data_IF_661554472436
#
_entry.id   IF_661554472436
#
_cell.length_a   1.000
_cell.length_b   1.000
_cell.length_c   1.000
_cell.angle_alpha   90.00
_cell.angle_beta   90.00
_cell.angle_gamma   90.00
#
_symmetry.space_group_name_H-M   'P 1'
#
loop_
_entity.id
_entity.type
_entity.pdbx_description
1 polymer ?
#
# COMPACT_ATOMS: atom_id res chain seq x y z
N UNK A 1 -57.86 30.66 23.35
CA UNK A 1 -57.46 30.62 22.40
C UNK A 1 -55.98 30.05 22.53
N UNK A 2 -55.13 29.23 23.22
CA UNK A 2 -54.17 28.64 23.67
C UNK A 2 -53.52 28.17 22.49
N UNK A 3 -52.51 28.66 22.44
CA UNK A 3 -51.71 28.07 20.86
C UNK A 3 -50.81 27.03 21.70
N UNK A 4 -50.88 25.44 21.24
CA UNK A 4 -49.98 24.42 21.21
C UNK A 4 -48.79 24.55 20.98
N UNK A 5 -47.60 24.86 22.01
CA UNK A 5 -46.29 24.76 21.60
C UNK A 5 -46.15 23.29 20.47
N UNK A 6 -46.26 22.58 19.57
CA UNK A 6 -45.19 21.53 18.92
C UNK A 6 -43.70 21.59 19.11
N UNK A 7 -43.19 21.04 20.18
CA UNK A 7 -42.27 21.09 20.34
C UNK A 7 -41.72 19.48 19.61
N UNK A 8 -41.36 20.11 17.96
CA UNK A 8 -40.28 18.94 17.59
C UNK A 8 -40.02 18.00 18.16
N UNK A 9 -39.34 16.54 17.64
CA UNK A 9 -38.83 15.80 18.31
C UNK A 9 -37.31 16.26 17.52
N UNK A 10 -36.38 16.75 18.51
CA UNK A 10 -35.26 16.72 18.37
C UNK A 10 -34.41 15.40 17.53
N UNK A 11 -34.26 15.07 16.11
CA UNK A 11 -33.75 13.94 15.69
C UNK A 11 -32.22 14.32 16.17
N UNK A 12 -31.87 12.98 16.74
CA UNK A 12 -30.52 12.65 17.38
C UNK A 12 -29.36 12.53 16.38
N UNK A 13 -28.31 13.57 16.36
CA UNK A 13 -27.79 13.39 15.08
C UNK A 13 -26.77 11.90 15.05
N UNK A 14 -26.53 11.66 14.03
CA UNK A 14 -25.13 10.77 13.78
C UNK A 14 -25.69 9.00 13.11
N UNK A 15 -26.61 8.69 13.32
CA UNK A 15 -27.19 7.27 12.41
C UNK A 15 -27.28 7.61 11.54
N UNK A 16 -27.05 7.34 10.17
CA UNK A 16 -27.02 7.45 8.85
C UNK A 16 -27.86 6.25 8.62
N UNK A 17 -29.30 5.77 8.43
CA UNK A 17 -29.88 4.96 8.41
C UNK A 17 -31.26 4.20 9.66
N UNK A 18 -31.67 3.51 9.61
CA UNK A 18 -32.71 2.76 11.06
C UNK A 18 -31.46 1.49 11.13
N UNK A 19 -31.43 1.99 12.85
CA UNK A 19 -30.64 1.48 13.23
C UNK A 19 -31.77 -0.05 13.81
N UNK A 20 -31.14 -1.13 12.99
CA UNK A 20 -31.31 -2.57 13.72
C UNK A 20 -31.00 -2.93 15.02
N UNK A 21 -31.76 -3.12 16.07
CA UNK A 21 -31.72 -3.67 16.81
C UNK A 21 -31.96 -4.99 17.29
N UNK A 22 -30.91 -5.74 18.69
CA UNK A 22 -31.89 -6.69 19.10
C UNK A 22 -32.27 -6.81 20.42
N UNK A 23 -33.32 -6.89 21.10
CA UNK A 23 -33.48 -7.02 22.32
C UNK A 23 -33.90 -8.28 22.97
N UNK A 24 -32.95 -8.40 23.98
CA UNK A 24 -33.02 -9.38 25.19
C UNK A 24 -33.99 -9.69 26.55
N UNK A 25 -34.76 -9.99 26.06
CA UNK A 25 -35.65 -9.72 27.41
C UNK A 25 -36.77 -10.86 27.54
N UNK A 26 -37.12 -11.76 28.36
CA UNK A 26 -37.90 -13.25 28.80
C UNK A 26 -39.18 -12.54 29.52
N UNK A 27 -39.34 -11.21 30.27
CA UNK A 27 -40.55 -10.64 30.54
C UNK A 27 -41.46 -10.10 29.24
N UNK A 28 -42.41 -10.43 28.71
CA UNK A 28 -43.21 -10.25 27.22
C UNK A 28 -43.79 -8.54 28.09
N UNK A 29 -43.84 -8.00 28.95
CA UNK A 29 -44.40 -6.89 29.53
C UNK A 29 -43.32 -5.87 29.42
N UNK A 30 -42.04 -6.14 29.94
CA UNK A 30 -41.05 -5.46 30.00
C UNK A 30 -40.75 -5.07 28.15
N UNK A 31 -40.32 -6.29 27.38
CA UNK A 31 -40.18 -6.06 26.11
C UNK A 31 -40.69 -4.96 24.99
N UNK A 32 -42.15 -5.23 25.44
CA UNK A 32 -43.52 -4.41 25.24
C UNK A 32 -43.19 -2.84 25.04
N UNK A 33 -43.18 -2.82 26.98
CA UNK A 33 -42.39 -1.41 27.17
C UNK A 33 -41.24 -0.99 26.27
N UNK A 34 -40.20 -1.61 26.15
CA UNK A 34 -39.20 -0.63 25.55
C UNK A 34 -39.23 -0.90 24.42
N UNK A 35 -39.87 -1.72 23.13
CA UNK A 35 -40.17 -1.65 22.18
C UNK A 35 -41.13 -0.17 22.19
N UNK A 36 -42.28 0.03 22.97
CA UNK A 36 -42.65 1.19 22.55
C UNK A 36 -41.90 2.78 22.80
N UNK A 37 -40.93 2.91 23.73
CA UNK A 37 -40.33 3.19 24.18
C UNK A 37 -39.17 4.02 23.36
N UNK A 38 -38.51 2.89 22.36
CA UNK A 38 -37.78 3.21 21.27
C UNK A 38 -38.59 3.78 19.80
N UNK A 39 -39.72 3.11 19.67
CA UNK A 39 -40.50 3.36 18.54
C UNK A 39 -40.85 4.93 18.99
N UNK A 40 -41.19 5.07 19.84
CA UNK A 40 -41.77 6.64 20.35
C UNK A 40 -40.61 7.84 19.96
N UNK A 41 -39.23 7.25 20.70
CA UNK A 41 -38.13 7.99 20.27
C UNK A 41 -37.39 8.27 18.67
N UNK A 42 -37.52 6.65 17.90
CA UNK A 42 -36.83 6.30 16.65
C UNK A 42 -37.75 5.29 15.92
N UNK A 43 -39.11 6.14 15.16
CA UNK A 43 -39.99 5.39 14.30
C UNK A 43 -40.08 4.06 13.93
N UNK A 44 -38.57 4.69 12.69
CA UNK A 44 -37.85 4.06 12.04
C UNK A 44 -36.66 2.74 12.57
N UNK A 45 -37.18 2.35 13.66
CA UNK A 45 -35.73 1.36 14.52
C UNK A 45 -36.39 0.33 14.21
N UNK A 46 -35.88 -0.91 13.49
CA UNK A 46 -36.24 -2.10 13.39
C UNK A 46 -35.64 -2.72 14.62
N UNK A 47 -36.39 -3.25 15.38
CA UNK A 47 -36.61 -4.52 16.78
C UNK A 47 -36.82 -5.56 16.45
N UNK A 48 -35.90 -6.61 17.07
CA UNK A 48 -35.98 -8.07 17.14
C UNK A 48 -35.72 -8.38 18.84
N UNK A 49 -36.53 -8.84 19.00
CA UNK A 49 -36.95 -9.96 20.14
C UNK A 49 -36.82 -10.89 20.66
N UNK A 50 -35.23 -11.64 21.16
CA UNK A 50 -35.27 -12.53 21.71
C UNK A 50 -35.41 -12.70 23.24
N UNK A 51 -36.37 -14.09 23.71
CA UNK A 51 -36.44 -14.31 24.73
C UNK A 51 -35.66 -15.30 25.65
N UNK A 52 -35.01 -15.85 25.01
CA UNK A 52 -33.58 -16.64 25.62
C UNK A 52 -32.30 -15.79 24.82
N UNK A 53 -31.28 -15.96 25.52
CA UNK A 53 -29.49 -16.42 24.61
C UNK A 53 -30.13 -16.94 23.91
N UNK A 54 -30.43 -18.23 24.02
CA UNK A 54 -30.11 -19.28 22.51
C UNK A 54 -30.67 -18.28 21.23
N UNK A 55 -32.37 -18.06 21.37
CA UNK A 55 -32.35 -16.98 20.31
C UNK A 55 -31.66 -15.92 20.06
N UNK A 56 -31.29 -15.08 20.78
CA UNK A 56 -30.16 -14.23 20.32
C UNK A 56 -29.15 -13.99 19.42
N UNK A 57 -28.33 -15.46 20.40
CA UNK A 57 -27.39 -16.01 19.16
C UNK A 57 -27.91 -16.30 17.82
N UNK A 58 -28.62 -16.94 17.92
CA UNK A 58 -29.38 -17.26 17.08
C UNK A 58 -29.89 -15.92 15.70
N UNK A 59 -30.25 -14.71 16.48
CA UNK A 59 -30.87 -13.55 15.96
C UNK A 59 -29.38 -12.52 15.46
N UNK A 60 -27.96 -12.60 15.86
CA UNK A 60 -27.34 -11.68 15.76
C UNK A 60 -27.16 -12.13 13.97
N UNK A 61 -27.26 -11.03 13.58
CA UNK A 61 -26.33 -10.97 12.24
C UNK A 61 -26.03 -9.81 12.21
N UNK A 62 -24.86 -9.27 10.86
CA UNK A 62 -24.29 -8.31 10.50
C UNK A 62 -24.76 -6.97 10.84
N UNK A 63 -25.96 -6.88 10.49
CA UNK A 63 -27.21 -5.62 10.49
C UNK A 63 -27.17 -5.25 11.79
N UNK A 64 -27.12 -6.30 13.04
CA UNK A 64 -27.52 -5.59 14.13
C UNK A 64 -26.53 -4.74 15.05
N UNK A 65 -27.19 -3.54 15.05
CA UNK A 65 -25.95 -2.58 15.85
C UNK A 65 -25.81 -2.66 17.17
N UNK A 66 -26.84 -2.51 17.75
CA UNK A 66 -26.67 -2.82 19.13
C UNK A 66 -27.42 -3.94 19.62
N UNK A 67 -27.11 -4.33 20.64
CA UNK A 67 -27.90 -5.62 21.55
C UNK A 67 -28.05 -4.51 22.89
N UNK A 68 -29.36 -5.04 23.20
CA UNK A 68 -29.52 -4.61 24.76
C UNK A 68 -30.42 -6.07 25.64
N UNK A 69 -29.05 -6.05 26.54
CA UNK A 69 -29.54 -7.44 27.36
C UNK A 69 -30.30 -7.08 28.70
N UNK A 70 -31.05 -8.79 29.02
CA UNK A 70 -31.28 -8.29 30.57
C UNK A 70 -30.73 -9.49 31.04
N UNK A 71 -30.14 -9.48 32.32
CA UNK A 71 -28.95 -10.33 32.92
C UNK A 71 -29.77 -11.18 33.23
N UNK A 72 -30.90 -11.46 33.43
CA UNK A 72 -31.90 -12.62 34.10
C UNK A 72 -32.72 -13.21 33.21
N UNK A 73 -32.09 -13.72 32.17
CA UNK A 73 -32.37 -14.66 31.71
C UNK A 73 -32.93 -15.67 32.20
N UNK A 74 -33.81 -17.11 31.36
CA UNK A 74 -34.07 -18.16 31.78
C UNK A 74 -32.97 -19.17 31.01
N UNK A 75 -32.49 -19.19 30.28
CA UNK A 75 -31.13 -19.82 29.58
C UNK A 75 -29.54 -19.15 30.34
N UNK A 76 -29.53 -17.95 30.50
CA UNK A 76 -28.54 -17.71 31.52
C UNK A 76 -28.61 -16.46 32.63
N UNK A 77 -27.33 -16.73 33.20
CA UNK A 77 -27.89 -15.90 34.39
C UNK A 77 -26.45 -14.72 34.40
N UNK A 78 -27.04 -13.43 35.03
CA UNK A 78 -25.57 -12.84 34.96
C UNK A 78 -24.26 -12.08 34.17
N UNK A 79 -23.36 -12.22 34.37
CA UNK A 79 -22.52 -11.56 33.25
C UNK A 79 -22.40 -12.59 32.02
N UNK A 80 -22.87 -13.56 32.13
CA UNK A 80 -22.28 -15.08 31.22
C UNK A 80 -23.41 -14.46 29.81
N UNK A 81 -24.75 -14.37 29.70
CA UNK A 81 -25.21 -13.65 28.60
C UNK A 81 -24.33 -12.67 28.26
N UNK A 82 -23.93 -11.51 28.83
CA UNK A 82 -23.16 -10.79 28.27
C UNK A 82 -21.71 -11.04 27.33
N UNK A 83 -21.14 -12.25 28.20
CA UNK A 83 -19.87 -12.15 27.63
C UNK A 83 -19.77 -12.90 26.43
N UNK A 84 -21.09 -13.88 25.71
CA UNK A 84 -21.30 -14.85 24.80
C UNK A 84 -22.11 -13.91 24.07
N UNK A 85 -22.52 -13.08 23.81
CA UNK A 85 -23.14 -12.29 23.33
C UNK A 85 -22.06 -11.25 22.42
N UNK A 86 -20.78 -10.82 23.16
CA UNK A 86 -19.90 -10.21 22.98
C UNK A 86 -18.92 -11.19 22.19
N UNK A 87 -18.48 -12.35 22.59
CA UNK A 87 -17.92 -13.12 21.67
C UNK A 87 -18.37 -13.57 20.45
N UNK A 88 -19.73 -13.82 20.51
CA UNK A 88 -20.35 -13.85 19.20
C UNK A 88 -20.30 -12.35 18.25
N UNK A 89 -20.62 -11.45 18.75
CA UNK A 89 -20.55 -10.12 18.08
C UNK A 89 -19.66 -9.13 18.63
N UNK A 90 -18.54 -9.15 18.04
CA UNK A 90 -17.57 -8.77 18.68
C UNK A 90 -17.54 -7.08 18.82
N UNK A 91 -17.84 -6.89 17.44
CA UNK A 91 -18.43 -5.48 16.52
C UNK A 91 -19.47 -4.72 16.75
N UNK A 92 -20.63 -5.08 17.50
CA UNK A 92 -21.72 -5.01 17.76
C UNK A 92 -21.81 -4.61 19.31
N UNK A 93 -22.47 -2.99 19.30
CA UNK A 93 -22.60 -2.04 20.69
C UNK A 93 -23.37 -3.17 21.86
N UNK A 94 -23.12 -3.35 23.03
CA UNK A 94 -23.73 -4.36 24.38
C UNK A 94 -24.06 -3.43 25.10
N UNK A 95 -25.65 -3.07 25.41
CA UNK A 95 -26.17 -2.55 26.19
C UNK A 95 -26.64 -3.35 27.40
N UNK A 96 -27.05 -3.40 28.64
CA UNK A 96 -27.22 -4.06 29.39
C UNK A 96 -28.49 -3.47 30.17
N UNK A 97 -29.31 -4.03 30.66
CA UNK A 97 -30.41 -4.01 31.35
C UNK A 97 -30.30 -4.61 33.00
N UNK A 98 -30.60 -3.85 33.93
CA UNK A 98 -30.85 -4.18 35.13
C UNK A 98 -31.65 -3.97 36.13
N UNK A 99 -32.24 -4.46 37.40
CA UNK A 99 -33.36 -4.39 38.14
C UNK A 99 -32.69 -3.36 38.90
N UNK A 100 -33.29 -3.13 39.96
CA UNK A 100 -32.56 -1.56 40.87
C UNK A 100 -31.79 -2.64 41.92
N UNK A 101 -31.94 -3.57 42.56
CA UNK A 101 -31.46 -4.42 43.07
C UNK A 101 -29.78 -4.84 42.37
N UNK A 102 -29.57 -5.04 41.48
CA UNK A 102 -28.47 -5.11 40.40
C UNK A 102 -27.62 -4.43 39.77
N UNK A 103 -28.11 -3.34 40.72
CA UNK A 103 -26.95 -1.56 39.95
C UNK A 103 -25.70 -1.71 39.87
N UNK A 104 -24.63 -2.48 41.36
CA UNK A 104 -23.77 -3.05 41.11
C UNK A 104 -22.87 -4.01 39.85
N UNK A 105 -24.08 -4.79 39.70
CA UNK A 105 -23.99 -6.37 38.55
C UNK A 105 -23.56 -5.18 37.53
N UNK A 106 -24.63 -4.00 36.76
CA UNK A 106 -23.81 -3.08 35.60
C UNK A 106 -23.04 -2.78 35.54
N UNK A 107 -22.30 -2.16 36.93
CA UNK A 107 -20.57 -1.70 37.09
C UNK A 107 -19.61 -3.06 36.54
N UNK A 108 -20.28 -3.69 36.67
CA UNK A 108 -19.22 -5.54 36.70
C UNK A 108 -19.55 -5.38 34.91
N UNK A 109 -20.66 -5.46 34.79
CA UNK A 109 -21.12 -5.61 33.07
C UNK A 109 -20.41 -4.90 32.20
N UNK A 110 -20.20 -3.40 32.57
CA UNK A 110 -19.20 -2.40 31.71
C UNK A 110 -17.59 -2.84 31.33
N UNK A 111 -17.21 -3.48 32.73
CA UNK A 111 -15.70 -3.97 33.22
C UNK A 111 -15.99 -5.20 32.30
N UNK A 112 -17.16 -6.07 31.90
CA UNK A 112 -16.98 -7.08 31.09
C UNK A 112 -17.49 -6.97 29.75
N UNK A 113 -17.15 -5.90 29.21
CA UNK A 113 -17.13 -4.82 27.92
C UNK A 113 -18.57 -4.86 27.35
N UNK A 114 -19.55 -4.20 28.03
CA UNK A 114 -20.92 -3.98 27.92
C UNK A 114 -20.34 -2.13 27.50
N UNK A 115 -21.26 -1.62 26.88
CA UNK A 115 -20.53 0.29 26.37
C UNK A 115 -21.42 0.91 27.49
N UNK A 116 -22.39 0.30 27.91
CA UNK A 116 -23.00 0.73 29.60
C UNK A 116 -24.35 0.50 29.75
N UNK A 117 -24.82 0.29 30.98
CA UNK A 117 -25.87 -0.22 31.62
C UNK A 117 -27.35 0.99 32.03
N UNK A 118 -28.69 0.11 31.86
CA UNK A 118 -29.30 0.98 32.19
C UNK A 118 -30.70 -0.06 33.52
N UNK A 119 -31.39 1.04 34.08
CA UNK A 119 -31.57 0.04 35.61
C UNK A 119 -32.95 0.42 34.89
N UNK A 120 -33.89 -0.62 34.87
CA UNK A 120 -35.27 -0.32 33.94
C UNK A 120 -36.29 0.13 34.98
N UNK A 121 -36.12 0.25 35.89
CA UNK A 121 -37.30 1.33 36.41
C UNK A 121 -37.07 2.93 35.88
N UNK A 122 -35.69 3.14 36.11
CA UNK A 122 -35.39 4.94 35.48
C UNK A 122 -35.26 4.89 33.98
N UNK A 123 -35.31 3.82 32.87
CA UNK A 123 -35.55 4.64 31.73
C UNK A 123 -36.92 4.81 30.93
N UNK A 124 -36.39 5.84 30.49
CA UNK A 124 -37.38 7.04 29.19
C UNK A 124 -37.08 6.74 27.86
N UNK A 125 -37.74 6.80 27.09
CA UNK A 125 -37.51 6.88 25.86
C UNK A 125 -36.22 7.95 25.17
N UNK A 126 -35.99 8.98 25.81
CA UNK A 126 -35.49 9.92 25.69
C UNK A 126 -33.77 9.20 26.05
N UNK A 127 -33.38 8.46 27.08
CA UNK A 127 -32.51 8.19 27.83
C UNK A 127 -31.61 6.53 27.54
N UNK A 128 -33.01 5.94 26.83
CA UNK A 128 -32.90 4.84 25.73
C UNK A 128 -32.08 4.95 24.48
N UNK A 129 -32.44 6.24 24.07
CA UNK A 129 -32.54 6.52 22.85
C UNK A 129 -30.85 7.22 22.40
N UNK A 130 -30.43 8.04 23.65
CA UNK A 130 -29.12 8.49 23.96
C UNK A 130 -27.96 7.18 24.09
N UNK A 131 -28.31 6.40 25.21
CA UNK A 131 -27.77 5.51 25.30
C UNK A 131 -27.11 4.04 24.29
N UNK A 132 -28.09 3.67 23.46
CA UNK A 132 -28.61 3.30 22.29
C UNK A 132 -27.76 4.32 21.11
N UNK A 133 -27.73 5.03 21.01
CA UNK A 133 -26.91 6.30 19.92
C UNK A 133 -25.27 6.18 20.49
N UNK A 134 -24.73 6.69 21.45
CA UNK A 134 -23.97 6.52 22.57
C UNK A 134 -23.06 5.44 22.47
N UNK A 135 -23.52 4.50 22.54
CA UNK A 135 -23.04 3.03 22.34
C UNK A 135 -22.88 2.50 21.04
N UNK A 136 -23.39 2.63 20.47
CA UNK A 136 -23.27 2.74 18.49
C UNK A 136 -22.06 2.95 18.33
N UNK A 137 -21.74 4.50 18.70
CA UNK A 137 -20.83 5.29 17.98
C UNK A 137 -19.52 5.47 19.07
N UNK A 138 -19.64 4.62 20.24
CA UNK A 138 -18.61 4.46 20.77
C UNK A 138 -17.83 3.10 20.55
N UNK A 139 -18.70 2.27 20.03
CA UNK A 139 -18.27 1.20 19.46
C UNK A 139 -17.49 1.34 18.15
N UNK A 140 -17.79 1.84 17.29
CA UNK A 140 -17.17 2.25 16.17
C UNK A 140 -16.29 3.15 15.81
N UNK A 141 -15.70 4.13 17.05
CA UNK A 141 -14.64 4.83 16.91
C UNK A 141 -13.96 4.05 17.66
N UNK A 142 -14.12 2.78 18.61
CA UNK A 142 -13.20 2.20 19.30
C UNK A 142 -12.49 0.79 18.37
N UNK A 143 -13.46 0.88 17.12
CA UNK A 143 -13.21 -0.20 16.27
C UNK A 143 -12.52 0.45 15.16
N UNK A 144 -12.63 1.48 14.67
CA UNK A 144 -12.07 1.99 14.15
C UNK A 144 -10.29 2.72 14.01
N UNK A 145 -10.25 2.72 15.32
CA UNK A 145 -9.08 3.13 16.23
C UNK A 145 -8.01 1.72 15.89
N UNK A 146 -8.83 0.58 16.72
CA UNK A 146 -7.88 -0.80 16.42
C UNK A 146 -7.75 -1.22 15.05
N UNK A 147 -8.47 -1.04 14.13
CA UNK A 147 -7.87 -0.59 12.82
C UNK A 147 -7.06 -0.04 12.57
N UNK A 148 -7.53 1.36 12.91
CA UNK A 148 -6.20 1.94 12.69
C UNK A 148 -5.05 1.75 13.14
N UNK A 149 -4.41 1.08 14.23
CA UNK A 149 -3.37 0.58 14.89
C UNK A 149 -3.14 -0.49 14.31
N UNK A 150 -3.45 -1.95 14.31
CA UNK A 150 -3.30 -2.68 13.63
C UNK A 150 -2.89 -2.05 11.75
N UNK A 151 -2.98 -1.55 10.86
CA UNK A 151 -3.05 -0.92 9.73
C UNK A 151 -2.00 -0.27 10.06
N UNK A 152 -1.39 0.37 10.86
CA UNK A 152 0.02 1.31 10.85
C UNK A 152 0.97 0.14 11.29
N UNK A 153 0.84 -1.22 12.31
CA UNK A 153 1.29 -2.11 12.65
C UNK A 153 2.23 -2.92 11.65
N UNK A 154 1.53 -3.61 10.57
CA UNK A 154 1.39 -3.82 9.58
C UNK A 154 2.27 -3.34 8.95
N UNK A 155 1.83 -1.80 7.90
CA UNK A 155 2.42 -0.59 7.23
C UNK A 155 3.69 -0.39 8.17
N UNK A 156 4.42 -1.06 8.91
CA UNK A 156 6.01 -0.63 9.90
C UNK A 156 6.80 -1.73 9.97
N UNK A 157 6.15 -2.68 9.38
CA UNK A 157 6.65 -4.48 9.55
C UNK A 157 7.30 -4.30 7.55
N UNK A 158 6.17 -3.91 7.26
CA UNK A 158 6.29 -3.89 5.65
C UNK A 158 7.34 -2.94 5.61
N UNK A 159 7.40 -1.38 5.90
CA UNK A 159 8.55 -0.89 5.63
C UNK A 159 9.94 -1.16 6.21
N UNK A 160 10.00 -1.96 7.05
CA UNK A 160 10.93 -2.33 7.71
C UNK A 160 11.95 -3.46 6.62
N UNK A 161 11.12 -4.06 6.44
CA UNK A 161 10.99 -5.34 5.28
C UNK A 161 11.37 -5.09 3.92
N UNK A 162 11.12 -4.21 3.08
CA UNK A 162 11.36 -3.08 2.23
C UNK A 162 12.80 -2.46 2.38
N UNK A 163 12.69 -1.77 3.15
CA UNK A 163 14.31 -1.10 3.62
C UNK A 163 15.62 -2.09 3.43
N UNK A 164 15.21 -3.58 4.06
CA UNK A 164 15.82 -4.93 3.67
C UNK A 164 16.37 -5.41 2.66
N UNK A 165 15.20 -5.12 1.57
CA UNK A 165 15.36 -5.22 0.28
C UNK A 165 15.51 -4.59 -1.07
N UNK A 166 15.73 -3.28 -0.69
CA UNK A 166 15.86 -2.16 -1.48
C UNK A 166 17.78 -2.27 -1.63
N UNK A 167 18.54 -2.24 -2.60
CA UNK A 167 19.80 -2.36 -2.56
C UNK A 167 20.84 -1.11 -1.45
N UNK A 168 21.69 -1.57 -1.49
CA UNK A 168 22.85 -0.84 -0.94
C UNK A 168 24.03 -0.84 -2.02
N UNK A 169 24.48 0.51 -2.06
CA UNK A 169 25.65 -0.05 -3.21
C UNK A 169 26.98 -0.20 -3.01
N UNK A 170 27.30 -1.08 -3.20
CA UNK A 170 28.84 -1.40 -3.10
C UNK A 170 29.58 -0.75 -3.95
N UNK A 171 30.03 0.93 -3.53
CA UNK A 171 30.89 2.36 -4.20
C UNK A 171 31.66 2.57 -3.06
N UNK A 172 32.62 2.38 -3.56
CA UNK A 172 34.25 3.03 -2.75
C UNK A 172 34.57 4.50 -3.43
N UNK A 173 34.20 4.52 -4.17
CA UNK A 173 34.87 5.62 -4.94
C UNK A 173 33.99 6.71 -4.91
N UNK A 174 34.49 8.17 -4.32
CA UNK A 174 34.09 9.44 -3.87
C UNK A 174 34.26 9.90 -5.28
N UNK A 175 34.75 9.73 -6.41
CA UNK A 175 34.78 10.62 -7.46
C UNK A 175 33.39 10.35 -8.28
N UNK A 176 32.39 9.11 -7.94
CA UNK A 176 31.43 8.93 -8.58
C UNK A 176 30.75 9.45 -7.85
N UNK A 177 29.29 10.20 -7.75
CA UNK A 177 28.03 10.30 -7.51
C UNK A 177 26.95 9.05 -8.04
N UNK A 178 26.49 8.73 -6.92
CA UNK A 178 25.24 7.49 -7.14
C UNK A 178 23.87 8.25 -6.90
N UNK A 179 23.08 8.99 -7.36
CA UNK A 179 22.25 8.51 -7.26
C UNK A 179 20.72 7.41 -7.56
N UNK A 180 19.74 6.84 -6.45
CA UNK A 180 18.47 6.25 -7.45
C UNK A 180 17.20 7.20 -6.72
N UNK A 181 15.91 6.72 -7.65
CA UNK A 181 14.74 6.54 -6.78
C UNK A 181 14.19 5.62 -7.34
N UNK A 182 13.32 5.24 -6.58
CA UNK A 182 12.48 4.09 -6.63
C UNK A 182 11.36 4.12 -6.07
N UNK A 183 10.40 3.85 -7.17
CA UNK A 183 8.59 3.98 -6.77
C UNK A 183 8.09 2.90 -7.39
N UNK A 184 6.99 1.77 -6.24
CA UNK A 184 6.33 1.12 -6.85
C UNK A 184 5.32 1.63 -7.63
N UNK A 185 4.52 1.26 -8.60
CA UNK A 185 3.62 2.04 -9.68
C UNK A 185 1.94 1.63 -8.34
N UNK A 186 1.90 0.78 -7.64
CA UNK A 186 0.47 0.75 -7.26
C UNK A 186 0.41 1.25 -5.15
N UNK A 187 -0.67 2.09 -5.05
CA UNK A 187 -0.96 2.32 -4.01
C UNK A 187 -0.72 1.25 -2.92
N UNK A 188 0.32 1.04 -1.81
CA UNK A 188 0.55 0.33 -0.94
C UNK A 188 0.92 -0.68 -1.17
N UNK A 189 1.94 -1.39 -2.19
CA UNK A 189 2.56 -2.18 -2.79
C UNK A 189 4.33 -1.95 -1.84
N UNK A 190 4.95 -2.66 -1.62
CA UNK A 190 5.71 -2.37 -0.82
C UNK A 190 7.35 -2.01 -1.94
N UNK A 191 7.21 -3.62 -2.93
CA UNK A 191 8.15 -3.57 -4.02
C UNK A 191 7.61 -3.70 -4.97
N UNK A 192 7.87 -3.28 -6.46
CA UNK A 192 7.46 -3.67 -8.01
C UNK A 192 8.66 -4.90 -8.22
N UNK A 193 8.09 -5.16 -9.70
CA UNK A 193 9.15 -5.69 -10.87
C UNK A 193 10.46 -4.84 -10.96
N UNK A 194 10.49 -4.01 -10.94
CA UNK A 194 11.49 -2.67 -10.78
C UNK A 194 12.60 -3.28 -10.43
N UNK A 195 14.14 -3.38 -10.73
CA UNK A 195 15.29 -3.12 -9.64
C UNK A 195 16.14 -2.84 -10.08
N UNK A 196 17.73 -2.34 -9.43
CA UNK A 196 18.92 -2.07 -9.33
C UNK A 196 19.67 -1.92 -8.63
N UNK A 197 20.91 -2.42 -9.23
CA UNK A 197 22.20 -1.89 -8.04
C UNK A 197 23.68 -1.93 -9.04
N UNK A 198 24.25 -1.55 -7.77
CA UNK A 198 25.68 -0.83 -8.42
C UNK A 198 26.64 -1.88 -7.47
N UNK A 199 27.68 -2.31 -8.47
CA UNK A 199 28.80 -3.13 -7.18
C UNK A 199 30.35 -2.55 -8.20
N UNK A 200 30.80 -2.08 -7.37
CA UNK A 200 32.36 -1.57 -7.50
C UNK A 200 33.46 -2.91 -6.99
N UNK A 201 33.94 -3.55 -8.22
CA UNK A 201 34.36 -4.61 -7.57
C UNK A 201 36.03 -4.40 -7.17
N UNK A 202 37.00 -5.52 -6.62
CA UNK A 202 38.47 -5.28 -5.99
C UNK A 202 39.54 -4.57 -6.95
N UNK A 203 39.43 -4.86 -8.41
CA UNK A 203 39.92 -4.21 -9.28
C UNK A 203 39.12 -2.97 -9.41
N UNK A 204 38.64 -2.30 -9.01
CA UNK A 204 38.15 -0.79 -9.36
C UNK A 204 37.11 -0.96 -10.03
N UNK A 205 36.63 -1.82 -11.11
CA UNK A 205 35.40 -2.27 -11.92
C UNK A 205 34.07 -1.47 -11.51
N UNK A 206 33.52 -0.21 -12.05
CA UNK A 206 32.17 -0.46 -11.65
C UNK A 206 30.99 -1.07 -12.53
N UNK A 207 30.11 -1.60 -11.90
CA UNK A 207 29.11 -2.44 -12.45
C UNK A 207 27.46 -1.99 -12.11
N UNK A 208 26.72 -1.33 -12.48
CA UNK A 208 25.40 -0.93 -12.41
C UNK A 208 24.27 -1.67 -13.44
N UNK A 209 23.14 -2.00 -12.80
CA UNK A 209 22.18 -2.87 -13.24
C UNK A 209 20.84 -1.84 -12.76
N UNK A 210 19.71 -2.07 -14.03
CA UNK A 210 18.56 -1.59 -14.41
C UNK A 210 17.84 -2.75 -14.40
N UNK A 211 16.75 -3.29 -14.29
CA UNK A 211 15.75 -4.31 -14.86
C UNK A 211 14.24 -4.07 -14.22
N UNK A 212 13.46 -4.73 -15.12
CA UNK A 212 12.39 -4.39 -15.16
C UNK A 212 11.51 -5.98 -15.26
N UNK A 213 10.75 -6.28 -14.46
CA UNK A 213 10.07 -8.20 -14.67
C UNK A 213 9.09 -7.59 -14.73
N UNK A 214 8.23 -7.82 -16.33
CA UNK A 214 7.00 -7.83 -16.53
C UNK A 214 5.88 -8.21 -15.92
N UNK A 215 4.92 -7.33 -15.41
CA UNK A 215 4.09 -7.74 -14.73
C UNK A 215 4.15 -6.47 -13.68
N UNK A 216 3.02 -6.78 -12.58
CA UNK A 216 3.11 -6.10 -11.72
C UNK A 216 2.47 -6.90 -10.15
N UNK A 217 2.87 -6.85 -9.35
CA UNK A 217 2.60 -7.55 -8.33
C UNK A 217 4.17 -8.11 -7.15
N UNK A 218 3.04 -8.91 -6.26
CA UNK A 218 3.82 -9.08 -5.13
C UNK A 218 4.97 -10.29 -5.86
N UNK A 219 4.80 -10.97 -6.91
CA UNK A 219 5.45 -12.34 -7.52
C UNK A 219 6.50 -11.56 -8.13
N UNK A 220 6.45 -10.64 -9.23
CA UNK A 220 7.24 -9.77 -9.99
C UNK A 220 8.19 -9.34 -8.93
N UNK A 221 7.96 -8.94 -7.89
CA UNK A 221 8.78 -7.92 -6.97
C UNK A 221 9.64 -8.97 -5.89
N UNK A 222 9.43 -9.55 -5.64
CA UNK A 222 9.73 -11.37 -5.31
C UNK A 222 10.97 -11.69 -6.47
N UNK A 223 10.03 -11.99 -7.76
CA UNK A 223 11.33 -12.11 -9.05
C UNK A 223 12.68 -11.40 -9.25
N UNK A 224 12.22 -9.62 -9.17
CA UNK A 224 13.04 -9.02 -9.44
C UNK A 224 14.41 -8.78 -7.84
N UNK A 225 14.02 -8.78 -6.59
CA UNK A 225 15.02 -8.86 -5.99
C UNK A 225 15.72 -10.22 -5.90
N UNK A 226 15.39 -11.46 -6.44
CA UNK A 226 15.86 -12.83 -6.73
C UNK A 226 17.11 -12.34 -8.06
N UNK A 227 16.54 -12.08 -9.14
CA UNK A 227 17.38 -11.47 -10.44
C UNK A 227 18.30 -10.32 -10.12
N UNK A 228 17.78 -9.90 -9.02
CA UNK A 228 19.04 -8.29 -8.37
C UNK A 228 20.44 -9.16 -7.33
N UNK A 229 19.89 -10.26 -6.53
CA UNK A 229 20.66 -10.52 -6.08
C UNK A 229 21.37 -11.38 -6.88
N UNK A 230 21.19 -12.34 -7.71
CA UNK A 230 21.89 -13.32 -8.42
C UNK A 230 22.42 -12.73 -9.63
N UNK A 231 22.51 -10.85 -10.00
CA UNK A 231 23.19 -10.37 -10.55
C UNK A 231 24.38 -10.19 -9.99
N UNK A 232 24.37 -9.74 -8.59
CA UNK A 232 25.25 -8.74 -7.67
C UNK A 232 25.97 -10.11 -7.28
N UNK A 233 25.64 -11.65 -6.83
CA UNK A 233 26.57 -12.64 -6.88
C UNK A 233 27.46 -12.47 -7.97
N UNK A 234 27.05 -13.12 -9.02
CA UNK A 234 27.82 -13.02 -10.35
C UNK A 234 29.01 -12.32 -10.73
N UNK A 235 28.54 -10.83 -10.35
CA UNK A 235 29.44 -9.97 -10.55
C UNK A 235 30.68 -9.82 -9.18
N UNK A 236 30.23 -9.80 -8.17
CA UNK A 236 31.44 -10.50 -7.18
C UNK A 236 31.82 -11.78 -7.47
N UNK A 237 31.65 -12.65 -7.85
CA UNK A 237 32.12 -13.79 -8.70
C UNK A 237 33.10 -13.51 -10.18
N UNK A 238 33.13 -12.11 -10.36
CA UNK A 238 33.46 -12.03 -11.39
C UNK A 238 33.24 -12.48 -13.01
N UNK A 239 32.17 -13.01 -12.92
CA UNK A 239 30.99 -12.67 -14.35
C UNK A 239 30.92 -11.26 -14.50
N UNK A 240 30.83 -11.30 -15.85
CA UNK A 240 31.05 -9.83 -16.71
C UNK A 240 30.53 -10.24 -18.36
N UNK A 241 29.54 -9.27 -18.93
CA UNK A 241 29.00 -9.35 -20.13
C UNK A 241 27.96 -10.15 -19.89
N UNK A 242 28.27 -10.87 -21.29
CA UNK A 242 26.93 -11.39 -22.06
C UNK A 242 26.67 -12.78 -21.19
N UNK A 243 28.16 -13.30 -20.81
CA UNK A 243 28.26 -14.24 -20.16
C UNK A 243 27.26 -14.37 -19.06
N UNK A 244 27.57 -13.07 -17.95
CA UNK A 244 27.10 -13.01 -16.92
C UNK A 244 25.54 -13.12 -17.38
N UNK A 245 24.50 -12.26 -18.26
CA UNK A 245 23.11 -11.96 -18.81
C UNK A 245 22.85 -13.43 -18.98
N UNK A 246 23.28 -14.24 -19.97
CA UNK A 246 22.94 -16.01 -20.21
C UNK A 246 22.66 -16.18 -19.32
N UNK A 247 23.39 -16.20 -17.94
CA UNK A 247 23.56 -17.35 -16.50
C UNK A 247 22.16 -16.42 -15.83
N UNK A 248 22.19 -15.17 -15.84
CA UNK A 248 20.84 -14.49 -15.43
C UNK A 248 19.42 -15.23 -15.99
N UNK A 249 19.56 -15.11 -17.34
CA UNK A 249 18.40 -15.66 -18.17
C UNK A 249 17.87 -16.83 -17.56
N UNK A 250 19.25 -17.71 -17.82
CA UNK A 250 18.96 -19.23 -16.90
C UNK A 250 18.21 -19.24 -15.71
N UNK A 251 19.30 -18.29 -14.60
CA UNK A 251 18.34 -18.14 -13.65
C UNK A 251 16.68 -17.39 -14.08
N UNK A 252 16.19 -16.85 -14.55
CA UNK A 252 14.79 -16.21 -15.02
C UNK A 252 14.27 -17.13 -14.78
N UNK A 253 14.01 -18.54 -16.01
CA UNK A 253 13.91 -19.80 -16.51
C UNK A 253 13.14 -20.25 -15.66
N UNK A 254 14.16 -20.34 -14.34
CA UNK A 254 13.86 -21.62 -13.49
C UNK A 254 13.20 -20.97 -12.39
N UNK A 255 13.01 -19.67 -11.99
CA UNK A 255 12.39 -19.11 -11.20
C UNK A 255 10.96 -18.19 -11.69
N UNK A 256 11.09 -18.15 -12.95
CA UNK A 256 9.56 -17.76 -13.57
C UNK A 256 8.58 -19.01 -13.59
N UNK A 257 7.19 -18.23 -12.79
CA UNK A 257 6.20 -19.19 -12.89
C UNK A 257 5.25 -19.56 -14.50
N UNK A 258 5.72 -19.05 -15.16
CA UNK A 258 4.77 -19.11 -16.23
C UNK A 258 6.10 -18.66 -17.15
N UNK A 259 6.13 -18.78 -18.82
CA UNK A 259 6.63 -18.60 -19.63
C UNK A 259 6.31 -17.43 -20.56
N UNK A 260 4.88 -16.97 -20.26
CA UNK A 260 4.94 -15.22 -20.08
C UNK A 260 5.89 -14.10 -19.72
N UNK A 261 6.67 -14.77 -18.53
CA UNK A 261 7.44 -13.60 -17.55
C UNK A 261 8.77 -13.80 -18.01
N UNK A 262 8.89 -12.49 -18.80
CA UNK A 262 10.22 -11.95 -18.88
C UNK A 262 10.78 -10.62 -18.35
N UNK A 263 12.02 -10.07 -18.28
CA UNK A 263 12.60 -9.31 -17.57
C UNK A 263 13.57 -8.47 -18.59
N UNK A 264 13.06 -6.83 -18.85
CA UNK A 264 13.81 -6.48 -19.58
C UNK A 264 15.30 -5.91 -18.94
N UNK A 265 16.76 -5.51 -19.02
CA UNK A 265 17.29 -5.51 -18.18
C UNK A 265 18.61 -4.27 -19.06
N UNK A 266 19.11 -3.40 -18.17
CA UNK A 266 20.17 -2.29 -18.73
C UNK A 266 21.47 -2.44 -17.77
N UNK A 267 22.78 -3.22 -18.24
CA UNK A 267 23.81 -3.25 -17.58
C UNK A 267 25.21 -2.55 -18.02
N UNK A 268 25.37 -1.58 -17.13
CA UNK A 268 26.42 -0.88 -17.86
C UNK A 268 27.90 -1.41 -16.62
N UNK A 269 29.35 -1.28 -17.37
CA UNK A 269 30.45 -1.57 -17.27
C UNK A 269 31.42 -0.74 -16.97
N UNK A 270 32.35 0.05 -16.25
CA UNK A 270 32.81 1.24 -16.13
C UNK A 270 34.10 0.71 -15.75
N UNK A 271 34.92 1.15 -16.96
CA UNK A 271 36.44 1.04 -16.81
C UNK A 271 37.01 1.69 -14.95
N UNK A 272 38.26 1.07 -14.34
CA UNK A 272 38.56 1.90 -13.19
C UNK A 272 38.97 2.93 -13.72
N UNK A 273 39.08 3.54 -15.00
CA UNK A 273 40.16 5.02 -14.94
C UNK A 273 38.25 6.02 -15.18
N UNK A 274 37.93 5.25 -15.50
CA UNK A 274 36.19 5.81 -15.78
C UNK A 274 36.06 6.33 -16.74
N UNK A 275 36.89 6.40 -18.06
CA UNK A 275 36.57 6.71 -19.12
C UNK A 275 35.85 6.05 -20.28
N UNK A 276 35.81 4.86 -20.03
CA UNK A 276 35.50 3.75 -21.01
C UNK A 276 33.78 3.09 -20.55
N UNK A 277 33.13 2.54 -20.89
CA UNK A 277 32.25 1.59 -20.67
C UNK A 277 31.44 0.88 -21.66
N UNK A 278 31.07 -0.02 -20.98
CA UNK A 278 30.30 -0.96 -21.78
C UNK A 278 28.85 -1.01 -21.45
N UNK A 279 28.07 -0.88 -22.48
CA UNK A 279 26.53 -1.18 -21.83
C UNK A 279 26.20 -2.50 -22.61
N UNK A 280 25.66 -3.63 -22.00
CA UNK A 280 24.75 -4.90 -22.13
C UNK A 280 23.54 -4.04 -21.83
N UNK A 281 22.21 -4.24 -23.36
CA UNK A 281 20.77 -4.18 -23.12
C UNK A 281 20.41 -5.51 -23.41
N UNK A 282 19.53 -5.86 -22.51
CA UNK A 282 18.67 -6.72 -22.84
C UNK A 282 17.05 -6.41 -23.12
N UNK A 283 15.98 -5.99 -24.35
CA UNK A 283 14.64 -5.22 -24.51
C UNK A 283 14.28 -3.49 -23.84
N UNK A 284 15.66 -3.36 -23.32
CA UNK A 284 15.13 -2.14 -22.20
C UNK A 284 15.87 -0.84 -22.98
N UNK A 285 14.74 0.18 -22.02
CA UNK A 285 15.03 1.23 -22.90
C UNK A 285 16.38 1.95 -23.11
N UNK A 286 16.63 2.78 -23.65
CA UNK A 286 17.90 3.44 -24.14
C UNK A 286 18.34 4.71 -23.12
N UNK A 287 19.21 4.59 -22.21
CA UNK A 287 20.40 5.31 -21.75
C UNK A 287 20.11 6.66 -21.58
N UNK A 288 20.07 7.86 -20.89
CA UNK A 288 20.17 8.55 -21.20
C UNK A 288 21.93 9.28 -21.07
N UNK A 289 22.90 10.16 -21.83
CA UNK A 289 23.94 10.11 -21.33
C UNK A 289 24.11 11.82 -21.13
N UNK A 290 24.77 12.37 -20.59
CA UNK A 290 24.67 13.96 -19.92
C UNK A 290 27.08 14.08 -19.82
N UNK A 291 26.61 14.79 -20.72
CA UNK A 291 28.17 15.27 -21.18
C UNK A 291 28.29 16.54 -21.35
N UNK A 292 30.00 17.17 -21.05
CA UNK A 292 29.78 19.03 -21.44
C UNK A 292 28.82 19.40 -22.77
N UNK A 293 28.72 18.30 -23.94
CA UNK A 293 28.03 18.74 -24.84
C UNK A 293 26.45 19.27 -24.83
N UNK A 294 26.16 18.50 -23.75
CA UNK A 294 24.66 18.43 -23.29
C UNK A 294 23.78 17.37 -22.94
N UNK A 295 22.95 16.86 -23.26
CA UNK A 295 22.13 15.24 -22.85
C UNK A 295 21.58 14.92 -24.02
N UNK A 296 21.68 13.60 -24.34
CA UNK A 296 21.38 12.75 -25.32
C UNK A 296 20.93 11.43 -24.95
N UNK A 297 20.20 10.84 -25.80
CA UNK A 297 19.88 9.13 -25.54
C UNK A 297 20.95 8.83 -26.01
N UNK A 298 21.56 7.83 -25.41
CA UNK A 298 22.59 6.33 -26.36
C UNK A 298 21.80 5.80 -27.74
N UNK A 299 22.77 5.97 -28.74
CA UNK A 299 22.01 5.32 -29.69
C UNK A 299 21.50 4.17 -29.75
N UNK A 300 20.65 3.41 -30.39
CA UNK A 300 20.63 2.32 -30.33
C UNK A 300 21.22 1.42 -30.86
N UNK A 301 22.26 1.06 -30.67
CA UNK A 301 23.46 0.19 -30.43
C UNK A 301 22.85 -1.28 -30.53
N UNK A 302 23.75 -2.18 -30.71
CA UNK A 302 23.71 -3.94 -30.38
C UNK A 302 23.13 -3.71 -29.35
N UNK A 303 22.10 -4.64 -29.55
CA UNK A 303 21.37 -5.24 -28.14
C UNK A 303 20.74 -6.75 -28.26
N UNK A 304 20.04 -7.33 -27.03
CA UNK A 304 19.65 -8.49 -27.14
C UNK A 304 18.35 -8.63 -26.73
N UNK A 305 17.78 -9.61 -26.70
CA UNK A 305 15.89 -9.32 -26.46
C UNK A 305 15.54 -9.70 -24.47
N UNK A 306 14.50 -9.32 -24.63
CA UNK A 306 14.55 -9.25 -22.73
C UNK A 306 15.14 -10.77 -22.54
N UNK A 307 15.22 -10.97 -21.18
CA UNK A 307 15.56 -11.81 -20.58
C UNK A 307 14.21 -12.98 -20.60
N UNK A 308 14.66 -14.34 -21.01
CA UNK A 308 13.47 -14.98 -20.99
C UNK A 308 12.17 -15.43 -21.97
N UNK A 309 12.58 -14.39 -23.26
CA UNK A 309 12.06 -14.36 -24.41
C UNK A 309 12.32 -15.35 -25.73
N UNK A 310 13.76 -15.36 -25.83
CA UNK A 310 14.64 -16.21 -26.70
C UNK A 310 15.74 -16.90 -26.33
N UNK A 311 15.27 -18.55 -26.10
CA UNK A 311 16.57 -19.62 -25.57
C UNK A 311 17.74 -18.89 -26.59
N UNK A 312 18.85 -19.01 -25.35
CA UNK A 312 20.05 -18.90 -25.88
C UNK A 312 20.69 -17.60 -26.72
N UNK A 313 19.76 -16.73 -26.32
CA UNK A 313 19.88 -15.36 -26.90
C UNK A 313 21.23 -15.01 -26.10
N UNK A 314 21.70 -13.93 -27.29
CA UNK A 314 23.10 -13.28 -27.25
C UNK A 314 22.95 -11.72 -26.33
N UNK A 315 23.55 -11.10 -26.05
CA UNK A 315 23.61 -9.88 -25.59
C UNK A 315 24.87 -8.95 -25.66
N UNK A 316 25.15 -8.47 -27.13
CA UNK A 316 26.51 -8.02 -27.65
C UNK A 316 26.49 -6.80 -26.50
N UNK A 317 27.87 -6.00 -26.19
CA UNK A 317 28.50 -4.89 -26.03
C UNK A 317 28.61 -3.78 -27.09
N UNK A 318 28.09 -2.56 -26.01
CA UNK A 318 28.57 -1.25 -27.01
C UNK A 318 29.47 -0.81 -26.06
N UNK A 319 30.82 -0.15 -26.45
CA UNK A 319 31.55 0.52 -25.89
C UNK A 319 31.35 1.92 -26.47
N UNK A 320 31.63 2.56 -24.99
CA UNK A 320 31.32 3.87 -25.03
C UNK A 320 32.54 4.82 -24.26
N UNK A 321 32.58 5.61 -25.57
CA UNK A 321 34.13 6.51 -24.67
C UNK A 321 32.73 7.62 -23.94
N UNK A 322 33.63 8.02 -22.54
CA UNK A 322 32.78 8.42 -21.58
C UNK A 322 33.76 10.12 -21.15
N UNK A 323 35.21 9.87 -21.17
CA UNK A 323 35.54 11.37 -21.07
C UNK A 323 35.91 11.53 -19.69
N UNK A 324 35.57 12.70 -19.02
CA UNK A 324 36.48 13.29 -18.20
C UNK A 324 35.26 13.45 -17.21
N UNK A 325 34.15 13.89 -17.66
CA UNK A 325 32.87 14.60 -17.23
C UNK A 325 31.48 13.93 -17.83
N UNK A 326 30.98 13.25 -17.08
CA UNK A 326 29.83 12.29 -17.35
C UNK A 326 28.68 11.94 -16.48
N UNK A 327 27.25 12.27 -16.95
CA UNK A 327 26.66 11.14 -16.38
C UNK A 327 26.13 10.23 -17.00
N UNK A 328 25.27 9.03 -16.74
CA UNK A 328 24.46 7.85 -17.01
C UNK A 328 23.32 7.84 -16.71
N UNK A 329 22.29 8.20 -17.28
CA UNK A 329 20.85 7.78 -16.63
C UNK A 329 20.21 6.61 -16.95
N UNK A 330 20.19 5.73 -16.06
CA UNK A 330 19.40 4.22 -16.36
C UNK A 330 18.15 4.34 -15.75
N UNK A 331 17.01 4.00 -16.66
CA UNK A 331 15.56 4.25 -15.80
C UNK A 331 14.73 3.12 -16.67
N UNK A 332 13.74 2.69 -15.83
CA UNK A 332 12.80 1.87 -16.07
C UNK A 332 11.78 2.20 -16.93
N UNK A 333 10.67 1.99 -18.10
CA UNK A 333 9.59 2.09 -18.98
C UNK A 333 8.66 3.14 -18.56
N UNK A 334 8.17 2.53 -16.50
CA UNK A 334 7.33 3.82 -16.17
C UNK A 334 7.37 5.07 -15.81
N UNK A 335 8.96 5.52 -16.33
CA UNK A 335 9.53 6.99 -16.46
C UNK A 335 8.78 7.85 -17.99
N UNK A 336 8.50 6.94 -18.98
CA UNK A 336 8.39 7.14 -20.19
C UNK A 336 6.85 6.57 -20.71
N UNK A 337 5.70 5.70 -19.71
CA UNK A 337 4.86 5.29 -20.27
C UNK A 337 3.95 6.40 -20.28
N UNK A 338 3.86 7.21 -19.31
CA UNK A 338 2.90 8.19 -19.27
C UNK A 338 2.17 8.83 -20.24
N UNK A 339 1.18 8.97 -20.21
CA UNK A 339 0.52 9.84 -21.58
C UNK A 339 0.65 11.57 -21.05
N UNK A 340 0.78 11.88 -22.24
CA UNK A 340 1.07 13.66 -22.64
C UNK A 340 -0.20 14.05 -23.31
N UNK A 341 -0.86 14.90 -22.53
CA UNK A 341 -2.18 15.17 -22.65
C UNK A 341 -3.18 14.87 -23.06
N UNK A 342 -4.30 15.02 -23.44
CA UNK A 342 -5.63 14.63 -24.15
C UNK A 342 -5.49 13.14 -25.11
N UNK A 343 -4.82 13.35 -25.90
CA UNK A 343 -4.44 12.70 -26.97
C UNK A 343 -4.21 11.14 -26.73
N UNK A 344 -3.44 10.81 -25.58
CA UNK A 344 -2.67 9.45 -25.14
C UNK A 344 -2.03 9.22 -25.57
N UNK A 345 -1.01 10.30 -26.31
CA UNK A 345 0.68 9.85 -26.59
C UNK A 345 1.20 9.63 -25.49
N UNK A 346 2.44 8.49 -25.65
CA UNK A 346 2.90 8.48 -24.52
C UNK A 346 4.39 9.46 -24.53
N UNK A 347 5.05 9.65 -23.70
CA UNK A 347 6.54 10.63 -23.39
C UNK A 347 7.20 10.05 -23.74
N UNK A 348 7.55 8.94 -24.29
CA UNK A 348 8.27 8.38 -25.51
C UNK A 348 9.81 8.98 -24.66
N UNK A 349 10.42 7.97 -25.41
CA UNK A 349 12.60 8.14 -25.00
C UNK A 349 12.80 9.88 -25.63
N UNK A 350 11.71 10.21 -26.86
CA UNK A 350 12.44 11.46 -26.97
C UNK A 350 11.50 12.82 -26.45
N UNK A 351 10.45 12.44 -25.73
CA UNK A 351 9.92 13.14 -24.86
C UNK A 351 10.58 13.40 -23.42
N UNK A 352 11.31 12.33 -22.92
CA UNK A 352 12.33 12.42 -21.84
C UNK A 352 13.55 12.96 -22.39
N UNK A 353 14.10 13.02 -23.47
CA UNK A 353 15.25 13.08 -23.80
C UNK A 353 15.59 15.10 -23.83
N UNK A 354 14.05 15.26 -24.67
CA UNK A 354 13.79 17.13 -24.48
C UNK A 354 13.68 17.66 -22.90
N UNK A 355 13.15 16.83 -22.31
CA UNK A 355 13.11 16.92 -21.27
C UNK A 355 14.15 17.40 -20.28
N UNK A 356 14.95 16.30 -20.57
CA UNK A 356 16.24 15.91 -19.35
C UNK A 356 17.18 17.23 -20.18
N UNK A 357 17.17 17.15 -21.32
CA UNK A 357 18.02 18.72 -22.24
C UNK A 357 17.92 20.04 -21.31
N UNK A 358 16.49 20.31 -21.32
CA UNK A 358 15.75 21.14 -20.81
C UNK A 358 16.19 21.76 -19.45
N UNK A 359 15.93 20.84 -18.76
CA UNK A 359 16.59 20.60 -17.31
C UNK A 359 18.25 20.96 -17.01
N UNK A 360 18.84 20.04 -18.17
CA UNK A 360 20.36 20.42 -17.73
C UNK A 360 20.29 21.73 -18.59
N UNK A 361 19.87 22.32 -19.57
CA UNK A 361 20.35 23.85 -19.78
C UNK A 361 20.34 24.92 -18.75
N UNK A 362 18.73 24.74 -17.86
CA UNK A 362 18.89 25.39 -16.52
C UNK A 362 19.57 25.34 -15.60
N UNK A 363 20.22 24.20 -15.49
CA UNK A 363 21.71 23.79 -14.81
C UNK A 363 21.27 23.13 -13.58
N UNK A 364 20.19 22.72 -13.99
CA UNK A 364 19.71 21.47 -13.03
C UNK A 364 20.42 19.84 -12.77
N UNK A 365 20.55 19.62 -11.61
CA UNK A 365 21.64 18.57 -11.22
C UNK A 365 21.65 17.56 -10.64
N UNK A 366 21.82 16.21 -10.61
CA UNK A 366 21.82 15.39 -9.55
C UNK A 366 20.23 15.14 -8.87
N UNK A 367 20.17 15.61 -7.66
CA UNK A 367 18.74 15.19 -7.40
C UNK A 367 17.50 16.25 -8.14
N UNK A 368 18.13 17.33 -8.23
CA UNK A 368 17.28 18.33 -8.63
C UNK A 368 16.89 17.73 -9.94
N UNK A 369 17.56 17.43 -10.67
CA UNK A 369 17.33 17.15 -12.25
C UNK A 369 16.72 15.43 -11.80
N UNK A 370 16.88 14.75 -11.65
CA UNK A 370 15.84 13.64 -11.12
C UNK A 370 14.33 13.53 -11.13
N UNK A 371 14.58 14.52 -9.74
CA UNK A 371 13.43 14.59 -8.97
C UNK A 371 12.09 15.69 -10.18
N UNK A 372 12.99 16.93 -10.56
CA UNK A 372 12.25 17.49 -11.80
C UNK A 372 11.78 16.40 -12.91
N UNK A 373 12.86 15.99 -12.82
CA UNK A 373 12.14 14.84 -14.85
C UNK A 373 11.11 14.32 -14.09
N UNK A 374 10.84 13.56 -12.66
CA UNK A 374 10.02 12.31 -12.27
C UNK A 374 8.53 13.39 -12.27
N UNK A 375 8.80 14.57 -11.51
CA UNK A 375 7.36 15.59 -11.65
C UNK A 375 7.10 16.31 -12.74
N UNK A 376 7.98 16.47 -13.51
CA UNK A 376 7.45 16.66 -15.23
C UNK A 376 6.78 15.60 -15.99
N UNK A 377 7.61 14.44 -15.79
CA UNK A 377 6.28 13.47 -16.57
C UNK A 377 5.20 12.89 -15.78
N UNK A 378 5.03 12.99 -14.55
CA UNK A 378 3.56 13.15 -13.71
C UNK A 378 2.92 14.50 -13.94
N UNK A 379 3.14 15.15 -14.00
CA UNK A 379 2.72 16.80 -14.51
C UNK A 379 2.07 16.67 -15.71
N UNK A 380 2.66 15.87 -16.74
CA UNK A 380 2.40 15.50 -18.80
C UNK A 380 1.22 14.51 -18.31
N UNK A 381 1.44 13.39 -17.61
CA UNK A 381 0.18 12.24 -17.59
C UNK A 381 -0.82 12.70 -16.83
N UNK A 382 -1.05 14.01 -16.07
CA UNK A 382 -2.01 14.42 -15.23
C UNK A 382 -2.19 13.72 -14.08
N UNK A 383 -1.89 12.65 -13.90
CA UNK A 383 -1.52 12.04 -12.04
C UNK A 383 -0.09 11.51 -12.21
N UNK A 384 -0.16 10.52 -10.68
CA UNK A 384 0.85 10.04 -10.62
C UNK A 384 1.29 9.01 -11.72
N UNK A 385 2.70 8.53 -11.94
CA UNK A 385 2.66 7.30 -12.66
C UNK A 385 2.25 5.92 -12.10
N UNK A 386 1.30 4.90 -12.78
CA UNK A 386 0.78 4.25 -12.48
C UNK A 386 1.36 2.72 -12.23
N UNK A 387 3.04 3.14 -13.32
CA UNK A 387 3.46 1.75 -13.26
C UNK A 387 4.92 1.88 -12.52
N UNK A 388 5.68 0.82 -11.63
CA UNK A 388 6.48 1.27 -11.53
C UNK A 388 8.16 1.86 -11.80
N UNK A 389 8.56 2.70 -11.06
CA UNK A 389 9.64 3.55 -11.37
C UNK A 389 10.87 3.04 -10.64
N UNK A 390 11.99 3.05 -11.22
CA UNK A 390 13.24 2.94 -11.15
C UNK A 390 14.14 3.60 -12.04
N UNK A 391 14.84 4.50 -11.59
CA UNK A 391 16.28 5.37 -11.70
C UNK A 391 17.22 5.27 -11.00
N UNK A 392 18.24 5.46 -12.19
CA UNK A 392 20.04 5.51 -11.53
C UNK A 392 20.40 5.93 -12.47
N UNK A 393 21.39 7.53 -11.43
CA UNK A 393 22.17 7.80 -12.00
C UNK A 393 23.37 7.83 -11.54
N UNK A 394 24.61 7.42 -12.60
CA UNK A 394 25.64 7.47 -11.98
C UNK A 394 26.81 8.52 -12.71
N UNK A 395 26.97 9.32 -12.19
CA UNK A 395 28.07 10.65 -12.93
C UNK A 395 29.34 10.50 -12.24
N UNK A 396 30.76 11.44 -12.90
CA UNK A 396 31.75 11.67 -12.79
C UNK A 396 31.59 13.22 -13.16
N UNK A 397 32.68 14.14 -11.98
CA UNK A 397 32.71 15.70 -12.36
C UNK A 397 31.39 16.49 -11.77
N UNK A 398 31.13 17.78 -12.37
CA UNK A 398 29.99 18.56 -12.03
C UNK A 398 29.54 18.62 -13.87
N UNK A 399 28.79 18.15 -13.53
CA UNK A 399 27.26 18.19 -14.98
C UNK A 399 26.61 18.67 -14.45
#
# INVERSE_FOLDING_TARGET
>A
MTAMHNRGAERLPGVAGSPHLLLVEDDPGDAFLFEELLTEVQPNVQITVARTLAEALESLRPEVQCVIVDLSLPDASGLDALRQVIARAPTTAVLVLTGLADAHVGVQAVAAGAQDYLVKQDVDGALLGRAISYAIERKRADESERQLVEARAVGRENARLERGLLPVPILTDDSLRHLTRYRPGRDRALLGGDFHDTVQTEDGTVHAVIGDVSGHGADEASLGVRLRMAWRTLVLAGHTGGNLLSTLDAVLEHERWGEEIFTTLCMFTITPDRRTARLHRAGHPCPLLFDPSGVRALPDGPHGPALGLIPGADWPAEELELGDTWGIMLYTDGLIEGCVGDDGERLDLSGLEKLAQAAHARGERGDVLVDGLIAEAERLNGDVLSDDLAVLLLSRGEL
#
